data_IF_690818563125
#
_entry.id   IF_690818563125
#
_cell.length_a   1.000
_cell.length_b   1.000
_cell.length_c   1.000
_cell.angle_alpha   90.00
_cell.angle_beta   90.00
_cell.angle_gamma   90.00
#
_symmetry.space_group_name_H-M   'P 1'
#
loop_
_entity.id
_entity.type
_entity.pdbx_description
1 polymer ?
#
# COMPACT_ATOMS: atom_id res chain seq x y z
N UNK A 1 4.47 45.71 9.12
CA UNK A 1 5.77 45.59 9.55
C UNK A 1 6.08 44.51 8.38
N UNK A 2 7.27 45.02 7.56
CA UNK A 2 7.64 43.34 6.71
C UNK A 2 8.55 42.82 7.28
N UNK A 3 8.26 41.39 7.86
CA UNK A 3 9.02 40.08 8.01
C UNK A 3 10.56 40.54 7.75
N UNK A 4 11.49 40.32 8.60
CA UNK A 4 13.21 40.63 7.94
C UNK A 4 13.51 39.20 7.09
N UNK A 5 12.58 38.32 7.40
CA UNK A 5 12.62 37.05 6.79
C UNK A 5 11.96 36.86 5.50
N UNK A 6 13.25 35.63 4.61
CA UNK A 6 12.56 35.49 3.45
C UNK A 6 11.05 35.01 3.46
N UNK A 7 10.02 35.08 2.55
CA UNK A 7 9.09 34.23 2.36
C UNK A 7 9.41 32.81 2.49
N UNK A 8 8.47 31.91 3.54
CA UNK A 8 8.53 30.71 3.28
C UNK A 8 8.21 30.01 1.78
N UNK A 9 9.31 29.30 1.25
CA UNK A 9 8.63 28.40 0.30
C UNK A 9 7.50 26.86 0.40
N UNK A 10 7.43 26.79 1.53
CA UNK A 10 7.04 25.26 1.98
C UNK A 10 5.27 26.04 1.40
N UNK A 11 5.12 24.95 1.45
CA UNK A 11 3.32 25.39 0.91
C UNK A 11 2.40 23.78 1.84
N UNK A 12 1.62 24.66 2.86
CA UNK A 12 0.63 23.50 3.51
C UNK A 12 0.39 22.25 2.97
N UNK A 13 0.95 21.09 3.85
CA UNK A 13 0.24 19.97 2.67
C UNK A 13 1.29 19.09 2.12
N UNK A 14 2.67 20.23 1.89
CA UNK A 14 3.43 19.83 0.91
C UNK A 14 4.69 18.85 1.83
N UNK A 15 5.32 17.85 1.22
CA UNK A 15 6.07 16.71 1.41
C UNK A 15 7.07 16.25 0.53
N UNK A 16 8.48 16.06 0.74
CA UNK A 16 9.50 15.92 -0.03
C UNK A 16 10.10 14.50 1.02
N UNK A 17 9.84 13.06 0.30
CA UNK A 17 11.45 12.24 0.56
C UNK A 17 12.01 12.20 -0.93
N UNK A 18 13.49 12.37 -0.31
CA UNK A 18 14.17 11.90 -1.11
C UNK A 18 15.37 11.11 -0.89
N UNK A 19 15.70 9.67 -1.50
CA UNK A 19 16.50 8.68 -1.09
C UNK A 19 17.48 8.60 -2.38
N UNK A 20 18.80 9.45 -2.23
CA UNK A 20 19.92 9.63 -2.74
C UNK A 20 20.75 8.55 -2.20
N UNK A 21 21.83 8.31 -3.25
CA UNK A 21 22.78 7.30 -3.32
C UNK A 21 24.42 8.75 -3.33
N UNK A 22 25.32 8.58 -1.91
CA UNK A 22 26.15 9.46 -2.12
C UNK A 22 27.59 8.42 -2.39
N UNK A 23 28.50 9.03 -2.65
CA UNK A 23 29.95 7.87 -3.27
C UNK A 23 30.30 7.03 -2.00
N UNK A 24 30.79 6.19 -2.06
CA UNK A 24 30.69 5.59 -3.28
C UNK A 24 29.44 4.69 -3.95
N UNK A 25 28.21 4.28 -3.09
CA UNK A 25 27.43 3.63 -3.02
C UNK A 25 26.44 3.96 -1.78
N UNK A 26 26.84 4.53 -1.15
CA UNK A 26 25.29 4.37 -0.02
C UNK A 26 24.46 5.33 -0.24
N UNK A 27 23.41 4.44 0.20
CA UNK A 27 21.78 5.22 0.23
C UNK A 27 22.12 6.34 1.51
N UNK A 28 21.49 7.27 0.74
CA UNK A 28 20.83 8.39 2.35
C UNK A 28 19.69 8.62 2.24
N UNK A 29 18.80 8.86 3.20
CA UNK A 29 17.58 10.05 3.09
C UNK A 29 17.98 11.48 2.72
N UNK A 30 18.45 11.93 2.19
CA UNK A 30 18.69 12.92 1.96
C UNK A 30 18.25 14.20 2.13
N UNK A 31 16.63 13.95 1.62
CA UNK A 31 15.91 15.01 2.08
C UNK A 31 14.64 14.46 2.65
N UNK A 32 14.32 14.88 3.87
CA UNK A 32 13.16 14.77 4.11
C UNK A 32 12.10 16.22 4.97
N UNK A 33 11.49 16.48 4.09
CA UNK A 33 10.87 18.17 4.61
C UNK A 33 8.99 17.63 4.14
N UNK A 34 8.41 18.76 5.20
CA UNK A 34 7.03 18.35 5.19
C UNK A 34 6.62 19.82 5.68
N UNK A 35 5.19 19.77 5.65
CA UNK A 35 4.65 21.61 6.23
C UNK A 35 2.90 20.51 6.86
N UNK A 36 2.76 21.13 8.07
CA UNK A 36 1.40 20.69 8.34
C UNK A 36 0.52 20.61 7.31
N UNK A 37 -0.85 20.42 6.89
CA UNK A 37 -0.94 18.89 7.53
C UNK A 37 -0.09 17.73 8.00
N UNK A 38 0.64 17.68 7.02
CA UNK A 38 1.41 16.30 6.77
C UNK A 38 2.57 16.45 8.00
N UNK A 39 2.96 15.28 8.36
CA UNK A 39 3.65 15.14 9.27
C UNK A 39 4.66 14.10 8.42
N UNK A 40 5.99 13.61 8.56
CA UNK A 40 6.77 12.53 8.35
C UNK A 40 7.90 12.41 9.30
N UNK A 41 7.98 11.33 9.70
CA UNK A 41 8.91 10.80 10.78
C UNK A 41 9.61 9.68 10.24
N UNK A 42 11.43 9.71 10.33
CA UNK A 42 12.06 8.50 10.11
C UNK A 42 12.77 8.12 11.23
N UNK A 43 12.82 6.94 11.56
CA UNK A 43 13.55 6.13 12.79
C UNK A 43 14.96 5.93 12.07
N UNK A 44 16.16 5.58 12.39
CA UNK A 44 17.46 5.15 11.91
C UNK A 44 17.26 4.01 10.92
N UNK A 45 17.79 4.40 10.07
CA UNK A 45 17.53 2.93 8.75
C UNK A 45 18.32 1.53 9.35
N UNK A 46 18.10 0.17 8.94
CA UNK A 46 18.08 -1.05 9.09
C UNK A 46 19.45 -1.10 7.67
N UNK A 47 20.18 -1.97 9.06
CA UNK A 47 21.23 -2.40 7.42
C UNK A 47 21.07 -4.48 7.91
N UNK A 48 20.61 -4.74 6.10
CA UNK A 48 20.35 -6.36 6.12
C UNK A 48 21.93 -6.70 5.38
N UNK A 49 22.49 -7.72 6.41
CA UNK A 49 23.62 -8.32 5.89
C UNK A 49 22.92 -9.66 4.73
N UNK A 50 23.29 -9.62 3.45
CA UNK A 50 22.83 -10.79 2.69
C UNK A 50 23.31 -12.44 3.26
N UNK A 51 22.78 -13.24 3.41
CA UNK A 51 22.96 -14.44 3.83
C UNK A 51 23.16 -14.83 2.34
N UNK A 52 24.40 -15.23 1.88
CA UNK A 52 24.94 -16.16 0.80
C UNK A 52 24.20 -17.63 0.95
N UNK A 53 23.06 -17.63 -0.14
CA UNK A 53 22.53 -18.93 -0.64
C UNK A 53 22.18 -18.58 -1.94
N UNK A 54 23.30 -18.97 -2.97
CA UNK A 54 23.01 -18.99 -4.30
C UNK A 54 24.32 -18.50 -4.61
N UNK A 55 25.01 -18.85 -6.09
CA UNK A 55 26.06 -18.49 -6.65
C UNK A 55 25.64 -17.34 -7.75
N UNK A 56 25.53 -15.89 -7.27
CA UNK A 56 25.65 -15.64 -8.06
C UNK A 56 26.80 -13.85 -7.53
N UNK A 57 27.67 -13.98 -7.69
CA UNK A 57 28.71 -12.91 -7.30
C UNK A 57 28.59 -11.63 -7.78
N UNK A 58 27.89 -10.95 -6.85
CA UNK A 58 27.63 -9.65 -6.94
C UNK A 58 28.40 -8.98 -5.23
N UNK A 59 29.19 -8.65 -5.50
CA UNK A 59 30.32 -7.82 -4.39
C UNK A 59 29.28 -6.74 -3.38
N UNK A 60 28.22 -7.00 -2.91
CA UNK A 60 27.61 -5.95 -2.56
C UNK A 60 27.17 -6.00 -1.51
N UNK A 61 28.00 -6.08 0.26
CA UNK A 61 27.83 -6.99 1.57
C UNK A 61 26.39 -6.84 2.72
N UNK A 62 25.89 -5.52 2.00
CA UNK A 62 24.92 -4.92 2.89
C UNK A 62 23.82 -3.62 2.45
N UNK A 63 22.60 -4.08 2.40
CA UNK A 63 21.76 -3.15 2.08
C UNK A 63 21.18 -2.74 3.34
N UNK A 64 20.82 -1.45 3.09
CA UNK A 64 20.32 -0.19 4.07
C UNK A 64 19.24 0.48 3.39
N UNK A 65 18.02 0.12 4.44
CA UNK A 65 16.96 0.32 4.45
C UNK A 65 16.41 1.53 5.20
N UNK A 66 15.75 2.75 4.19
CA UNK A 66 14.99 3.40 5.07
C UNK A 66 13.15 3.00 5.51
N UNK A 67 13.05 3.79 6.82
CA UNK A 67 11.21 3.79 7.22
C UNK A 67 10.98 4.97 7.52
N UNK A 68 9.86 5.39 6.61
CA UNK A 68 9.07 6.63 7.00
C UNK A 68 7.82 6.87 7.14
N UNK A 69 7.09 7.21 8.14
CA UNK A 69 5.93 7.08 8.41
C UNK A 69 5.39 8.24 8.39
N UNK A 70 4.12 8.10 7.73
CA UNK A 70 3.49 9.39 7.15
C UNK A 70 2.14 9.68 8.26
N UNK A 71 2.07 10.86 8.70
CA UNK A 71 0.99 11.04 9.62
C UNK A 71 0.19 12.37 9.09
N UNK A 72 -0.72 12.59 9.93
CA UNK A 72 -1.49 14.06 10.17
C UNK A 72 -1.06 14.57 11.37
N UNK A 73 -1.01 15.97 11.48
CA UNK A 73 -1.52 16.52 12.70
C UNK A 73 -2.66 16.74 13.23
N UNK A 74 -2.90 16.32 14.51
CA UNK A 74 -4.33 16.14 15.29
C UNK A 74 -4.95 14.88 14.96
N UNK A 75 -4.33 13.99 14.67
CA UNK A 75 -4.69 12.63 14.11
C UNK A 75 -5.54 12.55 13.28
N UNK A 76 -5.47 13.11 12.31
CA UNK A 76 -6.67 13.03 11.25
C UNK A 76 -6.60 14.21 10.22
N UNK A 77 -7.37 13.78 9.20
CA UNK A 77 -7.67 14.80 7.89
C UNK A 77 -8.63 15.47 8.33
N UNK A 78 -9.06 17.34 8.58
CA UNK A 78 -9.92 17.84 8.38
C UNK A 78 -10.91 18.14 7.24
N UNK A 79 -11.77 19.03 7.30
CA UNK A 79 -12.56 19.50 5.91
C UNK A 79 -11.43 20.35 5.05
N UNK A 80 -11.52 20.10 3.82
CA UNK A 80 -10.80 20.90 3.14
C UNK A 80 -8.87 20.68 3.36
N UNK A 81 -8.33 19.68 4.34
CA UNK A 81 -7.00 19.93 4.13
C UNK A 81 -6.43 18.73 2.58
N UNK A 82 -5.21 19.69 2.60
CA UNK A 82 -4.80 19.01 1.25
C UNK A 82 -3.37 18.32 1.29
N UNK A 83 -2.86 17.35 1.09
CA UNK A 83 -1.76 16.81 0.76
C UNK A 83 -0.90 16.24 0.04
N UNK A 84 0.33 16.89 -0.57
CA UNK A 84 0.39 16.44 -1.50
C UNK A 84 2.20 16.61 -1.23
N UNK A 85 2.55 14.79 -1.44
CA UNK A 85 3.93 14.07 -1.38
C UNK A 85 4.61 13.67 -2.40
N UNK A 86 5.39 14.11 -2.39
CA UNK A 86 6.72 13.48 -3.55
C UNK A 86 7.30 12.58 -3.08
N UNK A 87 8.14 11.72 -3.60
CA UNK A 87 8.92 10.63 -3.07
C UNK A 87 9.51 10.23 -4.39
N UNK A 88 11.23 10.36 -4.21
CA UNK A 88 11.98 9.92 -5.04
C UNK A 88 12.98 8.94 -4.36
N UNK A 89 12.85 7.37 -5.16
CA UNK A 89 14.12 6.63 -4.67
C UNK A 89 15.28 6.36 -5.85
N UNK A 90 16.11 7.09 -5.55
CA UNK A 90 17.20 6.70 -6.32
C UNK A 90 17.58 5.53 -6.52
N UNK A 91 19.08 4.92 -7.72
CA UNK A 91 18.74 4.11 -7.92
C UNK A 91 19.26 2.89 -6.78
N UNK A 92 18.51 1.43 -6.72
CA UNK A 92 18.86 0.40 -5.82
C UNK A 92 18.84 0.67 -4.49
N UNK A 93 17.66 1.86 -4.28
CA UNK A 93 17.71 2.44 -2.69
C UNK A 93 16.19 1.34 -2.19
N UNK A 94 16.09 1.59 -0.88
CA UNK A 94 14.50 0.66 -0.40
C UNK A 94 14.04 1.44 0.57
N UNK A 95 12.87 1.67 0.57
CA UNK A 95 12.27 2.22 1.29
C UNK A 95 11.15 1.59 1.87
N UNK A 96 10.20 1.87 3.09
CA UNK A 96 9.08 1.45 3.64
C UNK A 96 8.53 2.38 3.83
N UNK A 97 7.58 2.58 3.51
CA UNK A 97 6.38 3.63 3.67
C UNK A 97 5.08 3.00 4.22
N UNK A 98 5.08 3.78 5.76
CA UNK A 98 4.33 3.23 6.88
C UNK A 98 2.90 4.48 7.33
N UNK A 99 1.77 4.39 7.96
CA UNK A 99 1.69 5.54 8.46
C UNK A 99 1.52 4.71 10.54
N UNK A 100 0.87 5.51 10.92
CA UNK A 100 0.87 5.55 12.46
C UNK A 100 -0.85 5.31 12.95
N UNK A 101 -1.32 4.23 12.62
CA UNK A 101 -2.46 3.71 12.67
C UNK A 101 -3.10 4.57 11.19
N UNK A 102 -4.39 4.30 11.53
CA UNK A 102 -5.50 4.23 10.36
C UNK A 102 -5.42 6.45 9.79
N UNK A 103 -5.27 6.63 8.58
CA UNK A 103 -5.81 7.87 8.74
C UNK A 103 -7.52 8.02 8.77
N UNK A 104 -7.43 8.77 9.26
CA UNK A 104 -8.84 9.22 10.19
C UNK A 104 -9.03 10.70 9.12
N UNK A 105 -10.77 10.42 8.41
CA UNK A 105 -11.15 11.54 7.83
C UNK A 105 -11.80 11.94 8.64
N UNK A 106 -12.25 13.56 9.14
CA UNK A 106 -13.06 14.17 9.92
C UNK A 106 -14.15 14.57 8.95
N UNK A 107 -15.34 14.52 9.82
CA UNK A 107 -16.60 15.10 9.03
C UNK A 107 -16.39 16.26 7.94
N UNK A 108 -17.21 17.32 7.48
CA UNK A 108 -17.04 18.09 6.79
C UNK A 108 -18.41 18.59 6.50
N UNK A 109 -18.45 19.88 6.40
CA UNK A 109 -19.52 20.80 6.52
C UNK A 109 -20.69 20.42 5.30
N UNK A 110 -19.96 19.97 4.14
CA UNK A 110 -20.75 19.53 2.85
C UNK A 110 -20.02 18.89 2.13
N UNK A 111 -20.50 17.98 1.29
CA UNK A 111 -20.10 16.84 0.67
C UNK A 111 -19.08 17.71 -0.93
N UNK A 112 -19.23 19.28 -1.08
CA UNK A 112 -18.47 19.60 -2.22
C UNK A 112 -16.84 20.16 -0.97
N UNK A 113 -17.18 20.15 0.27
CA UNK A 113 -15.81 20.34 0.73
C UNK A 113 -14.92 19.49 1.38
N UNK A 114 -14.53 18.82 -0.32
CA UNK A 114 -13.50 17.71 -0.08
C UNK A 114 -11.90 17.63 0.41
N UNK A 115 -11.54 16.76 1.01
CA UNK A 115 -10.07 16.54 2.01
C UNK A 115 -9.17 16.00 0.68
N UNK A 116 -8.01 16.27 0.71
CA UNK A 116 -7.37 15.62 -0.76
C UNK A 116 -5.98 14.99 -0.43
N UNK A 117 -5.46 13.71 -0.65
CA UNK A 117 -4.13 13.79 -0.32
C UNK A 117 -3.62 13.45 -1.87
N UNK A 118 -2.66 13.77 -2.70
CA UNK A 118 -1.81 13.44 -3.62
C UNK A 118 -0.41 12.62 -2.96
N UNK A 119 0.09 11.61 -3.96
CA UNK A 119 1.31 10.87 -3.68
C UNK A 119 1.49 10.79 -4.80
N UNK A 120 3.09 11.50 -5.01
CA UNK A 120 3.97 10.81 -6.57
C UNK A 120 5.08 9.77 -5.85
N UNK A 121 5.27 9.31 -6.77
CA UNK A 121 6.42 8.44 -6.05
C UNK A 121 7.31 8.11 -7.40
N UNK A 122 8.41 8.63 -7.63
CA UNK A 122 9.91 8.20 -8.80
C UNK A 122 10.62 7.02 -7.79
N UNK A 123 10.45 5.80 -8.61
CA UNK A 123 11.25 4.48 -8.22
C UNK A 123 11.99 4.17 -9.72
N UNK A 124 13.77 4.66 -9.16
CA UNK A 124 14.51 4.15 -10.17
C UNK A 124 14.73 2.75 -9.60
N UNK A 125 15.68 2.35 -11.00
CA UNK A 125 16.20 1.08 -11.65
C UNK A 125 17.01 0.72 -10.42
N UNK A 126 16.29 -1.03 -10.35
CA UNK A 126 16.54 -1.51 -9.25
C UNK A 126 16.51 -0.93 -7.62
N UNK A 127 15.63 0.17 -7.54
CA UNK A 127 14.65 0.73 -6.52
C UNK A 127 13.43 -0.51 -5.88
N UNK A 128 13.39 -0.54 -4.62
CA UNK A 128 11.95 -0.99 -3.96
C UNK A 128 11.50 -0.11 -2.80
N UNK A 129 10.11 0.44 -3.43
CA UNK A 129 9.30 0.40 -2.59
C UNK A 129 8.04 -0.08 -1.93
N UNK A 130 8.15 -0.32 -0.41
CA UNK A 130 7.07 -0.98 0.24
C UNK A 130 5.96 0.09 1.04
N UNK A 131 4.50 0.11 0.80
CA UNK A 131 3.72 0.94 1.26
C UNK A 131 2.90 0.23 1.61
N UNK A 132 2.82 0.05 2.78
CA UNK A 132 1.53 -0.85 3.43
C UNK A 132 1.18 -0.24 4.55
N UNK A 133 0.27 0.59 4.75
CA UNK A 133 -0.06 1.76 5.43
C UNK A 133 -1.29 1.04 6.31
N UNK A 134 -1.70 1.50 7.53
CA UNK A 134 -2.71 1.28 8.10
C UNK A 134 -4.09 1.76 6.84
N UNK A 135 -5.44 1.24 7.27
CA UNK A 135 -6.35 1.78 6.04
C UNK A 135 -6.75 3.17 6.25
N UNK A 136 -7.33 3.47 5.03
CA UNK A 136 -8.27 4.89 5.12
C UNK A 136 -9.48 4.66 6.19
N UNK A 137 -9.32 5.87 7.20
CA UNK A 137 -10.87 5.60 8.13
C UNK A 137 -11.67 6.91 7.73
N UNK A 138 -12.62 6.42 6.59
CA UNK A 138 -13.32 8.04 6.74
C UNK A 138 -14.53 7.91 7.61
N UNK A 139 -14.70 8.95 8.30
CA UNK A 139 -16.05 9.32 9.24
C UNK A 139 -17.26 9.23 8.84
N UNK A 140 -18.29 9.45 9.18
CA UNK A 140 -19.55 9.92 8.65
C UNK A 140 -19.31 10.79 7.90
N UNK A 141 -20.44 11.50 7.49
CA UNK A 141 -20.27 12.44 6.90
C UNK A 141 -19.09 13.22 6.35
N UNK A 142 -17.99 12.02 5.51
CA UNK A 142 -16.39 12.87 5.34
C UNK A 142 -16.56 12.64 3.55
N UNK A 143 -15.92 13.71 2.91
CA UNK A 143 -15.85 13.27 1.71
C UNK A 143 -14.18 13.54 1.62
N UNK A 144 -13.68 12.59 0.48
CA UNK A 144 -12.26 12.11 0.65
C UNK A 144 -12.11 11.89 -1.10
N UNK A 145 -10.73 12.27 -1.11
CA UNK A 145 -10.13 12.19 -2.35
C UNK A 145 -8.53 11.68 -2.15
N UNK A 146 -8.09 10.70 -2.55
CA UNK A 146 -7.07 10.45 -2.69
C UNK A 146 -6.36 9.61 -4.26
N UNK A 147 -5.08 10.79 -4.50
CA UNK A 147 -4.06 10.29 -5.97
C UNK A 147 -2.92 9.93 -5.89
N UNK A 148 -2.56 8.07 -5.87
CA UNK A 148 -1.33 7.87 -5.58
C UNK A 148 -1.35 7.68 -7.22
N UNK A 149 0.15 8.52 -7.81
CA UNK A 149 0.96 7.68 -9.15
C UNK A 149 2.64 7.06 -8.71
N UNK A 150 2.65 6.32 -9.49
CA UNK A 150 3.86 5.67 -9.32
C UNK A 150 4.63 5.52 -10.55
N UNK A 151 6.01 6.41 -10.72
CA UNK A 151 6.67 6.29 -11.48
C UNK A 151 7.57 4.97 -11.83
N UNK A 152 7.90 4.23 -12.58
CA UNK A 152 9.00 3.48 -12.54
C UNK A 152 9.76 3.40 -13.79
N UNK A 153 10.72 3.88 -13.01
CA UNK A 153 12.03 3.81 -14.44
C UNK A 153 12.77 2.59 -14.66
N UNK A 154 12.34 2.42 -15.57
CA UNK A 154 13.66 0.46 -16.14
C UNK A 154 12.48 -0.12 -15.38
N UNK A 155 12.90 -2.34 -15.77
CA UNK A 155 11.77 -2.82 -15.62
C UNK A 155 12.35 -3.14 -14.38
N UNK A 156 13.36 -2.50 -14.00
CA UNK A 156 14.19 -4.20 -12.10
C UNK A 156 13.45 -2.77 -11.38
N UNK A 157 12.39 -1.41 -11.24
CA UNK A 157 11.96 -1.15 -10.35
C UNK A 157 10.80 -1.79 -10.05
N UNK A 158 10.71 -1.82 -8.46
CA UNK A 158 9.89 -2.74 -7.51
C UNK A 158 9.04 -1.75 -6.69
N UNK A 159 7.64 -2.55 -6.80
CA UNK A 159 6.49 -1.73 -6.22
C UNK A 159 5.89 -2.58 -5.57
N UNK A 160 5.88 -2.99 -4.08
CA UNK A 160 4.60 -3.20 -2.90
C UNK A 160 3.72 -2.31 -2.37
N UNK A 161 2.67 -1.93 -2.50
CA UNK A 161 1.68 -1.02 -2.39
C UNK A 161 0.28 -1.58 -1.98
N UNK A 162 -0.68 -1.37 -0.97
CA UNK A 162 -1.58 -1.60 -0.41
C UNK A 162 -2.54 -0.45 -0.08
N UNK A 163 -3.68 -0.26 -0.90
CA UNK A 163 -4.37 0.93 -0.56
C UNK A 163 -5.40 0.09 -0.05
N UNK A 164 -5.92 0.42 1.02
CA UNK A 164 -7.35 -0.07 1.56
C UNK A 164 -7.96 1.21 2.23
N UNK A 165 -9.90 1.28 2.34
CA UNK A 165 -10.32 1.74 2.83
C UNK A 165 -11.70 0.93 4.37
N UNK A 166 -11.88 1.23 5.55
CA UNK A 166 -12.99 0.81 6.59
C UNK A 166 -13.79 1.56 6.44
N UNK A 167 -15.14 0.53 6.54
CA UNK A 167 -16.30 1.29 6.71
C UNK A 167 -16.72 3.04 7.54
N UNK A 168 -15.80 3.22 8.21
CA UNK A 168 -15.56 4.32 9.44
C UNK A 168 -15.19 3.49 10.67
N UNK A 169 -15.80 4.47 12.18
CA UNK A 169 -16.20 3.78 13.06
C UNK A 169 -16.92 2.94 13.62
N UNK A 170 -16.59 1.33 13.39
CA UNK A 170 -17.87 0.23 14.33
C UNK A 170 -18.04 0.53 15.44
N UNK A 171 -16.97 0.86 16.07
CA UNK A 171 -17.42 0.85 17.72
C UNK A 171 -18.70 2.45 17.70
N UNK A 172 -18.64 3.09 17.12
CA UNK A 172 -19.82 4.44 17.33
C UNK A 172 -21.07 3.57 16.31
N UNK A 173 -20.59 2.98 15.74
CA UNK A 173 -22.51 2.32 15.03
C UNK A 173 -21.96 2.80 13.46
N UNK A 174 -20.83 3.54 12.91
CA UNK A 174 -20.94 3.89 11.69
C UNK A 174 -20.27 2.59 10.41
N UNK A 175 -21.16 2.90 9.70
CA UNK A 175 -21.02 1.73 8.43
C UNK A 175 -21.25 2.63 7.12
N UNK A 176 -20.33 2.38 6.67
CA UNK A 176 -19.93 3.37 5.23
C UNK A 176 -20.50 4.71 5.27
N UNK A 177 -20.96 5.48 6.04
CA UNK A 177 -21.44 6.77 6.17
C UNK A 177 -20.94 7.99 5.93
N UNK A 178 -19.76 7.58 5.41
CA UNK A 178 -19.68 9.29 4.56
C UNK A 178 -20.58 9.45 3.55
N UNK A 179 -19.82 10.34 2.59
CA UNK A 179 -20.57 10.99 1.77
C UNK A 179 -19.86 10.49 0.68
N UNK A 180 -18.28 10.70 0.55
CA UNK A 180 -17.75 10.76 -0.83
C UNK A 180 -16.47 9.91 -0.31
N UNK A 181 -15.75 8.85 -0.61
CA UNK A 181 -14.38 8.35 -0.71
C UNK A 181 -14.05 7.98 -2.09
N UNK A 182 -13.18 8.66 -2.79
CA UNK A 182 -12.48 8.11 -3.82
C UNK A 182 -10.72 7.96 -3.78
N UNK A 183 -10.60 7.21 -4.35
CA UNK A 183 -9.25 6.40 -4.32
C UNK A 183 -8.47 5.83 -5.76
N UNK A 184 -7.39 6.49 -6.24
CA UNK A 184 -6.66 6.46 -7.55
C UNK A 184 -5.64 6.15 -7.51
N UNK A 185 -5.17 4.61 -7.67
CA UNK A 185 -3.73 4.64 -8.14
C UNK A 185 -3.30 4.18 -9.53
N UNK A 186 -1.91 5.19 -9.41
CA UNK A 186 -1.50 4.90 -11.22
C UNK A 186 0.00 4.46 -11.01
N UNK A 187 -0.31 3.58 -12.46
CA UNK A 187 1.72 3.21 -12.01
C UNK A 187 1.88 3.58 -14.05
N UNK A 188 2.98 4.34 -14.07
CA UNK A 188 3.70 4.66 -15.61
C UNK A 188 4.99 3.73 -15.07
N UNK A 189 5.12 3.72 -16.60
CA UNK A 189 6.36 2.99 -16.98
C UNK A 189 6.82 3.74 -18.09
N UNK A 190 7.96 5.10 -17.20
CA UNK A 190 9.02 5.63 -18.06
C UNK A 190 9.95 5.55 -18.52
N UNK A 191 10.33 5.72 -19.92
CA UNK A 191 11.58 5.33 -20.82
C UNK A 191 12.45 6.26 -20.90
N UNK A 192 13.95 5.94 -20.29
CA UNK A 192 14.83 7.56 -20.87
C UNK A 192 13.83 8.92 -19.98
N UNK A 193 15.20 9.21 -20.20
CA UNK A 193 15.03 11.21 -19.35
C UNK A 193 14.19 12.02 -20.48
N UNK A 194 12.78 12.04 -20.77
CA UNK A 194 12.26 13.18 -21.06
C UNK A 194 10.70 12.48 -20.82
N UNK A 195 10.52 14.08 -20.62
CA UNK A 195 8.56 13.36 -19.69
C UNK A 195 7.36 13.45 -20.66
N UNK A 196 7.88 12.98 -22.27
CA UNK A 196 6.74 12.70 -23.09
C UNK A 196 6.72 11.35 -23.31
N UNK A 197 7.62 10.63 -22.31
CA UNK A 197 7.59 9.25 -22.54
C UNK A 197 7.36 8.21 -21.49
N UNK A 198 6.23 8.67 -20.85
CA UNK A 198 4.92 8.07 -19.83
C UNK A 198 4.31 6.70 -20.43
N UNK A 199 4.12 6.11 -20.01
CA UNK A 199 3.28 5.25 -20.40
C UNK A 199 2.29 4.74 -19.31
N UNK A 200 0.85 4.98 -18.96
CA UNK A 200 0.23 3.87 -18.25
C UNK A 200 -0.05 2.60 -18.40
N UNK A 201 0.40 1.92 -17.59
CA UNK A 201 0.63 0.86 -17.19
C UNK A 201 -0.50 0.16 -16.68
N UNK A 202 -1.24 0.46 -15.21
CA UNK A 202 -1.91 -0.05 -14.59
C UNK A 202 -2.64 1.24 -13.40
N UNK A 203 -4.24 1.30 -13.79
CA UNK A 203 -4.89 2.07 -12.57
C UNK A 203 -5.71 1.49 -11.93
N UNK A 204 -6.19 1.19 -10.91
CA UNK A 204 -6.67 0.87 -10.28
C UNK A 204 -7.74 2.49 -9.81
N UNK A 205 -9.22 2.35 -9.70
CA UNK A 205 -9.60 3.60 -9.30
C UNK A 205 -10.86 2.84 -8.90
N UNK A 206 -11.14 3.66 -7.19
CA UNK A 206 -12.33 3.09 -5.96
C UNK A 206 -12.72 4.56 -6.22
N UNK A 207 -14.80 3.70 -6.45
CA UNK A 207 -15.06 5.45 -6.05
C UNK A 207 -16.72 5.01 -5.43
N UNK A 208 -16.69 5.52 -4.39
CA UNK A 208 -17.77 5.46 -3.87
C UNK A 208 -18.51 6.89 -3.51
N UNK A 209 -19.11 7.07 -4.02
CA UNK A 209 -20.00 8.63 -4.39
C UNK A 209 -21.45 8.64 -4.39
N UNK A 210 -22.12 9.75 -3.62
CA UNK A 210 -23.39 9.42 -3.48
C UNK A 210 -24.01 10.48 -4.68
N UNK A 211 -23.71 11.39 -4.88
CA UNK A 211 -24.32 12.26 -5.53
C UNK A 211 -23.90 11.80 -7.10
N UNK A 212 -22.82 11.17 -7.76
CA UNK A 212 -22.40 10.98 -9.12
C UNK A 212 -23.42 9.57 -9.22
N UNK A 213 -23.92 8.98 -8.55
CA UNK A 213 -25.13 7.89 -9.42
C UNK A 213 -26.36 8.49 -9.29
N UNK A 214 -26.65 9.81 -8.91
CA UNK A 214 -28.52 10.59 -9.04
C UNK A 214 -29.45 9.85 -8.73
N UNK A 215 -29.18 8.88 -7.39
CA UNK A 215 -29.88 8.34 -6.48
C UNK A 215 -30.57 9.02 -5.44
N UNK A 216 -31.43 10.07 -5.33
CA UNK A 216 -32.23 10.40 -4.06
C UNK A 216 -32.42 10.03 -2.77
N UNK A 217 -32.17 8.48 -2.83
CA UNK A 217 -32.16 7.06 -1.47
C UNK A 217 -30.76 7.78 -1.21
N UNK A 218 -30.39 8.12 -0.29
CA UNK A 218 -28.84 7.98 0.18
C UNK A 218 -27.48 6.88 0.35
N UNK A 219 -26.70 6.85 -0.09
CA UNK A 219 -25.79 6.08 -0.63
C UNK A 219 -25.93 4.56 0.19
N UNK A 220 -26.59 3.27 -0.33
CA UNK A 220 -26.68 2.02 -0.14
C UNK A 220 -25.17 1.53 -0.23
N UNK A 221 -24.72 2.23 0.35
CA UNK A 221 -22.46 1.11 -0.06
C UNK A 221 -23.04 0.23 0.96
N UNK A 222 -23.51 0.10 2.25
CA UNK A 222 -24.08 -0.59 2.84
C UNK A 222 -24.70 -2.14 2.23
N UNK A 223 -25.05 -2.45 2.02
CA UNK A 223 -25.99 -3.31 0.77
C UNK A 223 -24.65 -3.63 -0.55
N UNK A 224 -24.22 -2.65 -1.03
CA UNK A 224 -23.20 -3.27 -2.07
C UNK A 224 -21.71 -2.80 -1.52
N UNK A 225 -21.68 -3.00 -0.60
CA UNK A 225 -20.58 -3.84 0.54
C UNK A 225 -20.73 -5.06 0.96
N UNK A 226 -21.80 -5.49 1.36
CA UNK A 226 -22.42 -6.90 1.48
C UNK A 226 -21.45 -7.59 2.79
N UNK A 227 -21.65 -6.39 3.57
CA UNK A 227 -21.27 -7.36 4.80
C UNK A 227 -19.81 -6.84 5.40
N UNK A 228 -18.95 -6.51 4.18
CA UNK A 228 -17.99 -5.66 4.01
C UNK A 228 -17.81 -4.39 4.86
N UNK A 229 -16.40 -4.85 6.03
CA UNK A 229 -16.08 -3.45 6.73
C UNK A 229 -14.70 -3.09 6.30
N UNK A 230 -14.11 -3.42 5.53
CA UNK A 230 -13.03 -3.28 5.08
C UNK A 230 -12.71 -4.17 3.47
N UNK A 231 -12.28 -2.97 2.37
CA UNK A 231 -11.84 -3.39 0.95
C UNK A 231 -10.79 -2.69 0.66
N UNK A 232 -10.01 -3.41 0.01
CA UNK A 232 -8.28 -2.63 -0.77
C UNK A 232 -8.17 -4.02 -1.60
N UNK A 233 -6.80 -2.83 -2.58
CA UNK A 233 -5.98 -3.87 -3.59
C UNK A 233 -4.46 -3.45 -2.87
N UNK A 234 -3.78 -5.19 -2.90
CA UNK A 234 -2.43 -4.53 -2.71
C UNK A 234 -1.93 -5.02 -4.44
N UNK A 235 -1.08 -4.73 -4.76
CA UNK A 235 -0.08 -3.82 -6.22
C UNK A 235 1.01 -4.40 -6.38
N UNK A 236 1.19 -5.17 -6.89
CA UNK A 236 2.82 -5.95 -6.68
C UNK A 236 3.13 -6.15 -8.11
N UNK A 237 4.56 -5.06 -8.45
CA UNK A 237 4.96 -5.40 -9.37
C UNK A 237 6.82 -4.99 -9.51
N UNK A 238 7.65 -5.79 -10.29
CA UNK A 238 9.09 -5.83 -10.43
C UNK A 238 9.96 -6.79 -9.58
N UNK A 239 11.35 -7.32 -9.98
CA UNK A 239 11.87 -8.29 -9.65
C UNK A 239 11.92 -8.55 -7.78
N UNK A 240 11.60 -7.07 -7.28
CA UNK A 240 11.83 -7.53 -5.79
C UNK A 240 9.97 -8.80 -4.88
N UNK A 241 9.43 -7.94 -5.83
CA UNK A 241 7.91 -8.70 -5.70
C UNK A 241 7.30 -10.05 -6.23
N UNK A 242 8.41 -10.59 -7.35
CA UNK A 242 7.79 -11.77 -8.06
C UNK A 242 7.62 -12.95 -7.50
N UNK A 243 8.50 -13.21 -6.69
CA UNK A 243 7.99 -14.44 -5.80
C UNK A 243 7.04 -14.44 -4.97
N UNK A 244 6.48 -13.62 -4.10
CA UNK A 244 5.59 -12.89 -3.87
C UNK A 244 4.31 -12.68 -4.70
N UNK A 245 4.34 -12.12 -5.58
CA UNK A 245 2.79 -12.58 -6.80
C UNK A 245 2.55 -13.62 -6.93
N UNK A 246 3.94 -14.41 -7.23
CA UNK A 246 3.54 -15.84 -7.48
C UNK A 246 3.30 -16.63 -6.26
N UNK A 247 3.58 -16.28 -5.25
CA UNK A 247 3.25 -16.97 -4.30
C UNK A 247 1.27 -16.85 -3.80
N UNK A 248 0.78 -15.33 -4.17
CA UNK A 248 -0.61 -15.28 -4.26
C UNK A 248 -1.15 -15.71 -5.39
N UNK A 249 -1.05 -16.03 -6.57
CA UNK A 249 -1.40 -16.32 -7.68
C UNK A 249 -1.61 -18.02 -7.28
N UNK A 250 -0.54 -18.20 -6.76
CA UNK A 250 -0.49 -20.03 -6.62
C UNK A 250 -1.84 -20.15 -5.03
N UNK A 251 -1.87 -19.81 -4.46
CA UNK A 251 -2.50 -19.73 -3.53
C UNK A 251 -4.09 -19.75 -3.75
N UNK A 252 -3.93 -18.34 -4.22
CA UNK A 252 -5.40 -18.21 -4.97
C UNK A 252 -6.25 -19.63 -5.92
N UNK A 253 -5.32 -20.34 -6.83
CA UNK A 253 -5.51 -21.21 -7.24
C UNK A 253 -6.09 -22.35 -6.55
N UNK A 254 -5.29 -22.63 -5.43
CA UNK A 254 -5.97 -23.72 -4.25
C UNK A 254 -6.64 -23.29 -3.60
N UNK A 255 -7.48 -21.97 -3.72
CA UNK A 255 -8.86 -22.26 -2.60
C UNK A 255 -9.75 -22.97 -3.66
N UNK A 256 -10.56 -23.91 -2.48
CA UNK A 256 -11.58 -24.67 -2.94
C UNK A 256 -12.29 -23.95 -4.07
N UNK A 257 -12.83 -24.59 -4.82
CA UNK A 257 -13.99 -24.07 -5.87
C UNK A 257 -15.07 -24.89 -5.56
N UNK A 258 -16.44 -24.07 -5.73
CA UNK A 258 -17.30 -24.46 -5.30
C UNK A 258 -17.79 -25.71 -6.49
N UNK A 259 -17.89 -26.70 -5.93
CA UNK A 259 -18.01 -27.45 -7.21
C UNK A 259 -16.93 -28.93 -7.57
N UNK A 260 -15.95 -28.27 -7.07
CA UNK A 260 -14.62 -29.54 -7.60
C UNK A 260 -14.67 -30.27 -6.65
N UNK A 261 -14.67 -31.52 -7.19
CA UNK A 261 -14.53 -32.86 -6.77
C UNK A 261 -12.63 -33.02 -6.82
N UNK A 262 -12.10 -33.11 -5.81
CA UNK A 262 -10.52 -33.24 -5.63
C UNK A 262 -10.16 -34.96 -5.76
N UNK A 263 -9.57 -35.07 -7.45
CA UNK A 263 -9.62 -36.39 -7.81
C UNK A 263 -7.73 -37.04 -7.69
N UNK A 264 -6.86 -35.49 -7.62
CA UNK A 264 -5.71 -35.91 -7.81
C UNK A 264 -4.29 -35.51 -6.49
N UNK A 265 -4.47 -36.82 -5.67
CA UNK A 265 -3.72 -37.36 -4.91
C UNK A 265 -2.46 -37.79 -5.36
N UNK A 266 -1.16 -37.38 -5.53
CA UNK A 266 -0.34 -38.29 -5.87
C UNK A 266 1.16 -37.46 -5.25
N UNK A 267 1.98 -37.97 -4.27
CA UNK A 267 3.31 -38.22 -3.83
C UNK A 267 4.19 -37.17 -3.85
N UNK A 268 4.43 -36.26 -3.25
CA UNK A 268 5.74 -35.64 -2.95
C UNK A 268 5.50 -35.41 -1.09
N UNK A 269 5.22 -36.36 -0.46
CA UNK A 269 4.22 -36.29 1.02
C UNK A 269 5.31 -35.76 2.11
N UNK A 270 6.53 -35.32 2.20
CA UNK A 270 7.05 -34.90 2.98
C UNK A 270 6.94 -33.27 3.72
N UNK A 271 7.26 -32.25 2.22
CA UNK A 271 6.65 -31.08 1.96
C UNK A 271 5.80 -30.21 1.87
N UNK A 272 5.23 -30.93 0.75
CA UNK A 272 3.53 -30.61 0.48
C UNK A 272 2.33 -31.08 1.98
N UNK A 273 2.82 -32.04 2.40
CA UNK A 273 1.84 -32.07 3.72
C UNK A 273 1.91 -30.60 4.61
N UNK A 274 3.01 -30.68 4.88
CA UNK A 274 3.21 -29.20 5.85
C UNK A 274 3.12 -27.72 5.45
N UNK A 275 3.34 -27.96 4.21
CA UNK A 275 2.43 -26.36 3.29
C UNK A 275 1.05 -26.48 2.94
N UNK A 276 0.63 -27.99 2.46
CA UNK A 276 -0.68 -28.05 2.49
C UNK A 276 -1.59 -27.58 4.19
N UNK A 277 -0.87 -28.21 5.28
CA UNK A 277 -1.58 -28.41 6.32
C UNK A 277 -1.35 -26.70 6.92
N UNK A 278 -0.23 -25.66 6.60
CA UNK A 278 -0.23 -24.29 6.66
C UNK A 278 -1.39 -24.01 6.09
N UNK A 279 -1.43 -24.04 4.72
CA UNK A 279 -2.85 -23.63 3.87
C UNK A 279 -4.00 -23.69 4.08
N UNK A 280 -4.77 -25.03 5.25
CA UNK A 280 -5.86 -25.46 5.42
C UNK A 280 -6.13 -24.43 6.81
N UNK A 281 -4.71 -24.30 7.48
CA UNK A 281 -5.21 -23.74 8.65
C UNK A 281 -5.54 -22.02 8.33
N UNK A 282 -4.48 -21.67 7.56
CA UNK A 282 -5.02 -20.36 6.91
C UNK A 282 -6.06 -20.33 5.94
N UNK A 283 -7.14 -21.10 5.27
CA UNK A 283 -8.00 -21.03 4.78
C UNK A 283 -9.65 -21.03 6.05
N UNK A 284 -8.95 -22.08 7.04
CA UNK A 284 -10.17 -21.92 8.46
C UNK A 284 -10.09 -20.47 8.83
N UNK A 285 -8.84 -19.55 9.34
CA UNK A 285 -9.07 -18.54 9.53
C UNK A 285 -9.56 -17.44 8.53
N UNK A 286 -9.38 -17.30 7.57
CA UNK A 286 -9.79 -16.32 6.34
C UNK A 286 -11.43 -16.68 6.55
N UNK A 287 -11.89 -18.08 6.76
CA UNK A 287 -13.27 -17.96 6.69
C UNK A 287 -13.83 -17.88 8.15
N UNK A 288 -13.23 -17.37 9.17
CA UNK A 288 -13.67 -17.22 10.48
C UNK A 288 -13.80 -15.79 10.49
N UNK A 289 -12.65 -14.88 9.68
CA UNK A 289 -12.87 -13.40 10.03
C UNK A 289 -13.54 -13.18 8.24
N UNK A 290 -13.95 -13.75 7.49
CA UNK A 290 -14.70 -13.17 6.74
C UNK A 290 -13.82 -12.83 5.78
N UNK A 291 -13.03 -13.26 5.76
CA UNK A 291 -12.00 -12.65 4.18
C UNK A 291 -12.03 -13.13 3.09
N UNK A 292 -12.47 -12.48 2.18
CA UNK A 292 -12.60 -12.47 0.91
C UNK A 292 -11.50 -12.15 -0.15
N UNK A 293 -11.19 -12.87 -1.19
CA UNK A 293 -9.80 -12.31 -1.40
C UNK A 293 -9.72 -12.96 -3.05
N UNK A 294 -9.16 -12.30 -4.10
CA UNK A 294 -9.32 -12.70 -5.41
C UNK A 294 -7.75 -12.10 -5.79
N UNK A 295 -7.12 -12.77 -7.18
CA UNK A 295 -5.89 -12.46 -7.28
C UNK A 295 -5.57 -12.61 -8.79
N UNK A 296 -4.82 -11.91 -9.51
CA UNK A 296 -4.85 -11.94 -10.77
C UNK A 296 -3.92 -11.17 -11.34
N UNK A 297 -2.90 -11.94 -12.62
CA UNK A 297 -1.95 -11.09 -13.38
C UNK A 297 -2.29 -10.11 -14.48
N UNK A 298 -1.71 -9.11 -14.54
CA UNK A 298 -1.87 -8.30 -15.38
C UNK A 298 -0.95 -7.45 -16.20
N UNK A 299 0.03 -7.82 -17.29
CA UNK A 299 1.27 -6.65 -17.81
C UNK A 299 2.41 -6.58 -16.61
N UNK A 300 2.74 -7.98 -16.15
CA UNK A 300 3.36 -7.93 -15.39
C UNK A 300 3.07 -7.42 -13.62
N UNK A 301 2.12 -7.00 -13.33
CA UNK A 301 1.99 -6.81 -12.00
C UNK A 301 1.01 -7.68 -11.85
N UNK A 302 0.26 -8.25 -10.33
CA UNK A 302 -0.15 -9.03 -9.38
C UNK A 302 -0.83 -7.74 -8.92
N UNK A 303 -2.39 -8.26 -9.01
CA UNK A 303 -3.15 -7.23 -8.10
C UNK A 303 -3.69 -8.45 -7.12
N UNK A 304 -3.97 -8.14 -6.21
CA UNK A 304 -4.83 -8.58 -4.87
C UNK A 304 -5.88 -8.05 -4.68
N UNK A 305 -7.28 -8.16 -4.90
CA UNK A 305 -8.31 -7.31 -4.33
C UNK A 305 -8.73 -8.19 -2.90
N UNK A 306 -9.27 -7.60 -2.01
CA UNK A 306 -9.43 -8.20 -0.47
C UNK A 306 -10.29 -7.39 -0.03
N UNK A 307 -11.48 -8.07 0.89
CA UNK A 307 -12.02 -7.52 1.72
C UNK A 307 -11.96 -8.69 2.81
N UNK A 308 -13.04 -7.51 4.22
CA UNK A 308 -13.30 -8.29 5.42
C UNK A 308 -14.12 -7.89 6.06
N UNK A 309 -15.06 -8.18 6.75
CA UNK A 309 -15.84 -7.58 8.38
C UNK A 309 -15.31 -6.61 8.73
N UNK A 310 -14.03 -7.05 9.56
CA UNK A 310 -13.37 -6.35 10.30
C UNK A 310 -11.58 -6.42 9.63
N UNK A 311 -11.21 -4.75 9.83
CA UNK A 311 -10.12 -4.53 9.35
C UNK A 311 -8.59 -5.76 10.08
N UNK A 312 -8.73 -6.20 11.33
CA UNK A 312 -7.92 -7.19 11.58
C UNK A 312 -8.09 -8.44 11.28
N UNK A 313 -9.16 -8.80 10.87
CA UNK A 313 -9.48 -10.09 9.61
C UNK A 313 -8.26 -9.95 8.59
N UNK A 314 -8.37 -8.67 7.87
CA UNK A 314 -7.47 -8.52 7.12
C UNK A 314 -5.63 -8.52 7.48
N UNK A 315 -5.36 -7.62 8.48
CA UNK A 315 -4.22 -7.80 8.74
C UNK A 315 -3.36 -8.95 9.50
N UNK A 316 -4.55 -9.56 10.01
CA UNK A 316 -3.62 -11.03 10.38
C UNK A 316 -3.11 -12.03 9.21
N UNK A 317 -4.26 -11.85 7.90
CA UNK A 317 -4.13 -12.73 6.72
C UNK A 317 -3.01 -12.38 5.94
N UNK A 318 -3.20 -10.91 5.42
CA UNK A 318 -1.96 -10.69 4.90
C UNK A 318 -0.91 -10.55 5.55
N UNK A 319 -0.87 -10.49 6.65
CA UNK A 319 0.84 -10.89 7.74
C UNK A 319 1.08 -12.09 7.55
N UNK A 320 0.37 -12.85 7.80
CA UNK A 320 0.18 -14.33 7.51
C UNK A 320 0.90 -14.93 6.16
N UNK A 321 0.43 -14.41 4.95
CA UNK A 321 0.61 -14.66 4.02
C UNK A 321 2.04 -13.86 3.51
N UNK A 322 2.53 -12.88 3.82
CA UNK A 322 3.48 -11.85 3.43
C UNK A 322 5.15 -12.61 4.60
N UNK A 323 4.39 -13.24 5.36
CA UNK A 323 5.64 -13.93 6.41
C UNK A 323 5.65 -15.52 5.56
N UNK A 324 4.36 -16.17 5.58
CA UNK A 324 4.94 -17.24 4.68
C UNK A 324 5.98 -17.47 3.69
N UNK A 325 5.70 -16.60 2.55
CA UNK A 325 6.12 -16.51 1.71
C UNK A 325 7.84 -15.77 1.85
N UNK A 326 7.91 -14.61 2.80
CA UNK A 326 9.12 -14.22 3.30
C UNK A 326 9.95 -13.25 2.23
N UNK A 327 9.58 -13.32 1.54
CA UNK A 327 10.65 -12.43 0.90
C UNK A 327 10.79 -10.92 0.76
N UNK A 328 9.56 -10.62 1.64
CA UNK A 328 9.28 -8.87 2.04
C UNK A 328 10.22 -8.54 3.40
N UNK A 329 9.88 -9.51 4.49
CA UNK A 329 10.60 -9.24 5.78
C UNK A 329 12.25 -9.53 5.35
N UNK A 330 12.66 -10.59 4.77
CA UNK A 330 14.06 -10.76 4.21
C UNK A 330 14.65 -9.95 3.43
N UNK A 331 13.87 -8.74 2.56
CA UNK A 331 14.66 -7.94 1.11
C UNK A 331 14.46 -6.74 2.37
N UNK A 332 13.34 -6.13 3.20
CA UNK A 332 12.78 -5.14 3.79
C UNK A 332 13.18 -4.73 5.49
N UNK A 333 13.12 -6.16 5.52
CA UNK A 333 13.25 -6.49 7.39
C UNK A 333 12.12 -6.22 7.82
N UNK A 334 11.68 -6.76 8.62
CA UNK A 334 10.27 -7.36 9.84
C UNK A 334 9.75 -5.99 10.42
N UNK A 335 9.88 -4.44 9.80
CA UNK A 335 9.72 -3.14 9.85
C UNK A 335 8.74 -3.24 8.94
N UNK A 336 8.29 -3.49 7.35
CA UNK A 336 7.69 -3.58 6.39
C UNK A 336 6.18 -4.08 6.98
N UNK A 337 6.49 -5.11 7.99
CA UNK A 337 4.93 -5.24 8.65
C UNK A 337 4.22 -4.48 9.85
N UNK A 338 4.72 -3.59 10.46
CA UNK A 338 4.58 -2.88 11.31
C UNK A 338 2.71 -2.40 11.17
N UNK A 339 2.60 -2.04 10.14
CA UNK A 339 0.64 -1.87 10.16
C UNK A 339 0.00 -2.89 10.29
N UNK A 340 0.34 -4.04 10.00
CA UNK A 340 0.00 -5.73 9.49
C UNK A 340 -0.04 -6.48 11.03
N UNK A 341 0.48 -5.78 11.87
CA UNK A 341 0.77 -6.49 13.80
C UNK A 341 -0.62 -6.00 14.53
#
# INVERSE_FOLDING_TARGET
>A
MTSPFAPSTSLPGHGTIDLAVLPPCTPVLHTLSYQYPLKLIAPSPITLAQSSSGNEEISDGQRTIYTVFLLSYGGGLVAGDSINLSVTLAPSTRLILLTQGSTKVFKTPSPHVVTRQRMVVDVHGNAGLVYLPDPVQPFEKSAFEQSQIYNLYGKSASLCVCDWVSQGRTARGERWGFWKYGSRNEVWGVRDRGEDNKKLLLRDNVILDAEANGEELGPDYVTRMDGLGVFGTLILCGPLFEALGKFFLEEFRALPRIGARQWDANEDEGQEEEKEMRRTHRQKQEKEGGVLWTASSVRGFVLVKFGAREVEGIKKWLSAMLKEEGSLPNRFGERALLCLR
#
